data_IF_704070510677
#
_entry.id   IF_704070510677
#
_cell.length_a   1.000
_cell.length_b   1.000
_cell.length_c   1.000
_cell.angle_alpha   90.00
_cell.angle_beta   90.00
_cell.angle_gamma   90.00
#
_symmetry.space_group_name_H-M   'P 1'
#
loop_
_entity.id
_entity.type
_entity.pdbx_description
1 polymer ?
#
# COMPACT_ATOMS: atom_id res chain seq x y z
N UNK A 1 12.01 5.35 -14.85
CA UNK A 1 11.55 3.88 -14.24
C UNK A 1 11.35 4.34 -12.70
N UNK A 2 12.47 4.10 -12.22
CA UNK A 2 12.77 4.44 -10.59
C UNK A 2 11.32 5.01 -10.04
N UNK A 3 11.00 6.14 -10.90
CA UNK A 3 9.84 7.33 -10.22
C UNK A 3 8.75 6.24 -10.80
N UNK A 4 8.21 5.86 -11.82
CA UNK A 4 7.02 4.56 -12.19
C UNK A 4 7.38 3.98 -10.94
N UNK A 5 8.31 3.01 -10.66
CA UNK A 5 8.47 1.84 -9.70
C UNK A 5 7.88 2.51 -8.01
N UNK A 6 8.04 3.71 -7.59
CA UNK A 6 8.04 4.94 -6.13
C UNK A 6 6.31 4.84 -6.82
N UNK A 7 5.75 5.27 -7.66
CA UNK A 7 4.08 5.44 -7.53
C UNK A 7 3.47 3.90 -7.49
N UNK A 8 3.98 3.36 -8.02
CA UNK A 8 3.59 1.31 -8.26
C UNK A 8 3.51 0.88 -6.59
N UNK A 9 4.72 1.14 -5.86
CA UNK A 9 4.73 0.79 -4.56
C UNK A 9 4.05 1.48 -3.73
N UNK A 10 3.72 2.98 -3.68
CA UNK A 10 3.17 3.64 -3.17
C UNK A 10 1.40 4.05 -3.21
N UNK A 11 0.76 2.68 -4.18
CA UNK A 11 -0.29 2.53 -4.64
C UNK A 11 -1.16 2.50 -3.13
N UNK A 12 -2.32 3.00 -2.65
CA UNK A 12 -2.48 2.82 -1.68
C UNK A 12 -3.55 1.34 -1.47
N UNK A 13 -4.09 0.46 -2.97
CA UNK A 13 -4.67 -0.06 -2.83
C UNK A 13 -3.53 -1.50 -3.07
N UNK A 14 -2.40 -1.78 -2.92
CA UNK A 14 -1.31 -2.58 -3.27
C UNK A 14 -1.35 -3.58 -2.18
N UNK A 15 -1.84 -4.90 -2.64
CA UNK A 15 -1.68 -6.02 -1.68
C UNK A 15 -0.71 -6.82 -1.46
N UNK A 16 0.41 -7.05 -3.10
CA UNK A 16 1.09 -7.52 -3.57
C UNK A 16 2.24 -6.81 -3.65
N UNK A 17 3.25 -7.07 -2.85
CA UNK A 17 5.01 -6.93 -3.32
C UNK A 17 5.72 -7.44 -3.79
N UNK A 18 6.23 -8.39 -4.34
CA UNK A 18 6.71 -8.91 -4.63
C UNK A 18 7.23 -8.41 -6.03
N UNK A 19 8.63 -8.50 -6.16
CA UNK A 19 8.82 -7.95 -7.29
C UNK A 19 8.68 -8.05 -8.75
N UNK A 20 8.07 -9.50 -8.88
CA UNK A 20 7.36 -9.14 -10.15
C UNK A 20 5.82 -8.63 -10.13
N UNK A 21 5.41 -8.81 -9.73
CA UNK A 21 3.87 -7.91 -9.51
C UNK A 21 4.25 -6.24 -10.01
N UNK A 22 5.46 -5.98 -8.88
CA UNK A 22 5.67 -4.16 -8.84
C UNK A 22 6.41 -4.42 -10.45
N UNK A 23 6.67 -5.11 -10.99
CA UNK A 23 7.49 -4.97 -12.06
C UNK A 23 6.51 -4.97 -13.64
N UNK A 24 5.66 -5.82 -13.50
CA UNK A 24 4.30 -5.79 -14.20
C UNK A 24 3.76 -4.90 -14.23
N UNK A 25 3.00 -4.40 -13.18
CA UNK A 25 2.20 -2.87 -13.03
C UNK A 25 3.00 -1.81 -13.27
N UNK A 26 4.53 -1.98 -13.10
CA UNK A 26 5.11 -0.69 -13.57
C UNK A 26 5.35 -0.61 -15.04
N UNK A 27 5.68 -1.96 -15.85
CA UNK A 27 5.37 -1.93 -17.37
C UNK A 27 4.14 -1.10 -18.10
N UNK A 28 2.93 -1.87 -17.12
CA UNK A 28 1.82 -1.55 -17.60
C UNK A 28 1.86 0.40 -17.64
N UNK A 29 1.90 0.82 -16.14
CA UNK A 29 1.80 2.47 -15.92
C UNK A 29 3.18 2.45 -17.34
N UNK A 30 4.52 2.53 -17.50
CA UNK A 30 5.35 3.24 -18.45
C UNK A 30 4.37 2.57 -20.02
N UNK A 31 3.69 1.59 -20.51
CA UNK A 31 2.87 1.38 -21.51
C UNK A 31 1.85 2.82 -21.84
N UNK A 32 1.05 2.92 -20.66
CA UNK A 32 -0.53 3.45 -20.43
C UNK A 32 0.39 5.27 -21.18
N UNK A 33 1.48 5.11 -20.09
CA UNK A 33 1.74 6.96 -20.23
C UNK A 33 3.13 6.81 -21.42
N UNK A 34 3.15 6.19 -22.44
CA UNK A 34 4.59 5.70 -23.45
C UNK A 34 4.55 7.03 -24.06
N UNK A 35 3.80 8.13 -24.40
CA UNK A 35 3.95 8.91 -24.97
C UNK A 35 4.23 9.95 -24.07
N UNK A 36 3.82 10.08 -23.16
CA UNK A 36 4.30 11.56 -22.39
C UNK A 36 5.55 10.67 -21.77
N UNK A 37 6.01 10.01 -21.67
CA UNK A 37 7.60 9.87 -21.24
C UNK A 37 8.57 9.11 -22.10
N UNK A 38 8.14 9.61 -23.55
CA UNK A 38 9.15 8.70 -24.73
C UNK A 38 9.63 7.34 -24.98
N UNK A 39 8.74 6.88 -24.37
CA UNK A 39 8.29 5.82 -24.54
C UNK A 39 8.03 4.47 -25.76
N UNK A 40 6.91 5.26 -26.60
CA UNK A 40 6.51 4.78 -27.47
C UNK A 40 7.02 4.19 -28.67
N UNK A 41 8.82 4.24 -28.53
CA UNK A 41 9.43 3.19 -29.79
C UNK A 41 10.14 2.12 -29.25
N UNK A 42 10.41 2.92 -27.52
CA UNK A 42 10.60 1.18 -27.22
C UNK A 42 10.27 0.33 -26.79
N UNK A 43 8.26 0.68 -26.85
CA UNK A 43 7.39 -0.51 -26.63
C UNK A 43 6.60 -0.97 -28.41
N UNK A 44 6.86 0.03 -29.01
CA UNK A 44 6.18 -0.28 -30.22
C UNK A 44 7.40 -1.76 -31.43
N UNK A 45 8.75 -1.12 -30.53
CA UNK A 45 9.76 -1.97 -31.45
C UNK A 45 10.63 -3.08 -30.23
N UNK A 46 9.58 -3.46 -29.04
CA UNK A 46 10.30 -4.10 -28.12
C UNK A 46 11.07 -5.83 -28.04
N UNK A 47 11.96 -5.59 -28.52
CA UNK A 47 12.75 -6.80 -28.91
C UNK A 47 12.91 -7.91 -27.34
N UNK A 48 12.38 -9.28 -27.49
CA UNK A 48 13.36 -10.01 -26.28
C UNK A 48 14.20 -9.58 -25.15
N UNK A 49 15.49 -9.04 -25.91
CA UNK A 49 16.41 -9.03 -25.31
C UNK A 49 16.22 -7.47 -24.57
N UNK A 50 15.49 -6.08 -25.36
CA UNK A 50 15.29 -5.00 -24.38
C UNK A 50 14.11 -5.59 -23.51
N UNK A 51 13.47 -6.01 -23.75
CA UNK A 51 12.38 -6.58 -22.73
C UNK A 51 12.75 -7.33 -21.21
N UNK A 52 13.77 -8.20 -21.50
CA UNK A 52 14.60 -8.66 -20.67
C UNK A 52 15.39 -7.70 -19.86
N UNK A 53 16.10 -6.64 -20.31
CA UNK A 53 17.13 -5.67 -20.17
C UNK A 53 16.10 -4.44 -18.95
N UNK A 54 14.93 -4.27 -19.50
CA UNK A 54 13.93 -3.73 -18.72
C UNK A 54 13.77 -4.04 -17.81
N UNK A 55 13.44 -5.29 -17.83
CA UNK A 55 12.93 -6.34 -16.69
C UNK A 55 13.89 -6.35 -15.36
N UNK A 56 15.00 -6.58 -15.73
CA UNK A 56 16.21 -6.66 -14.78
C UNK A 56 16.84 -5.05 -14.23
N UNK A 57 16.33 -4.13 -14.58
CA UNK A 57 16.15 -2.62 -14.04
C UNK A 57 15.44 -2.52 -13.38
N UNK A 58 14.10 -2.67 -13.78
CA UNK A 58 12.73 -2.65 -12.60
C UNK A 58 12.74 -3.73 -11.48
N UNK A 59 13.50 -4.77 -11.19
CA UNK A 59 13.66 -5.65 -10.20
C UNK A 59 14.38 -4.88 -9.55
N UNK A 60 15.78 -4.35 -10.02
CA UNK A 60 16.67 -3.06 -8.92
C UNK A 60 16.01 -1.89 -8.40
N UNK A 61 14.73 -1.65 -9.32
CA UNK A 61 14.42 -0.15 -8.75
C UNK A 61 12.90 -0.84 -7.93
N UNK A 62 12.52 -1.89 -7.81
CA UNK A 62 11.61 -2.20 -7.32
C UNK A 62 12.04 -2.61 -5.93
N UNK A 63 13.31 -3.50 -5.69
CA UNK A 63 14.18 -3.64 -4.57
C UNK A 63 14.68 -2.63 -3.65
N UNK A 64 14.69 -1.22 -4.19
CA UNK A 64 15.26 -0.05 -4.06
C UNK A 64 13.85 0.75 -3.51
N UNK A 65 13.07 0.82 -4.08
CA UNK A 65 11.76 1.19 -3.84
C UNK A 65 11.01 0.80 -2.48
N UNK A 66 10.82 -0.27 -2.56
CA UNK A 66 10.87 -1.37 -1.09
C UNK A 66 11.82 -0.96 -0.49
N UNK A 67 13.07 -0.93 -0.39
CA UNK A 67 13.61 -0.45 0.81
C UNK A 67 12.82 0.89 1.37
N UNK A 68 12.89 1.67 0.65
CA UNK A 68 12.63 3.33 1.45
C UNK A 68 10.98 3.28 1.99
N UNK A 69 10.23 2.20 1.46
CA UNK A 69 9.03 1.86 2.34
C UNK A 69 8.74 1.73 3.36
N UNK A 70 10.23 0.55 3.49
CA UNK A 70 10.34 -0.47 4.45
C UNK A 70 10.88 0.56 5.85
N UNK A 71 11.85 1.29 5.32
CA UNK A 71 12.29 2.39 6.15
C UNK A 71 11.53 3.51 7.23
N UNK A 72 10.06 3.81 5.82
CA UNK A 72 9.01 4.34 6.15
C UNK A 72 8.39 3.76 7.19
N UNK A 73 8.05 2.57 7.05
CA UNK A 73 7.20 1.80 8.21
C UNK A 73 8.06 1.80 9.22
N UNK A 74 9.45 1.67 8.97
CA UNK A 74 10.62 1.42 10.38
C UNK A 74 10.29 2.89 11.37
N UNK A 75 10.53 3.65 10.42
CA UNK A 75 10.83 5.11 11.57
C UNK A 75 8.95 5.69 12.00
N UNK A 76 8.23 4.79 11.83
CA UNK A 76 6.59 4.82 12.02
C UNK A 76 6.53 4.04 13.55
N UNK A 77 7.49 2.54 13.66
CA UNK A 77 7.62 1.55 14.63
C UNK A 77 8.39 1.53 15.63
N UNK A 78 9.38 2.17 15.19
CA UNK A 78 10.35 1.40 15.93
C UNK A 78 11.31 2.56 16.62
N UNK A 79 11.47 2.47 18.42
CA UNK A 79 12.00 3.78 18.73
C UNK A 79 12.95 4.71 18.61
N UNK A 80 13.84 3.33 18.46
CA UNK A 80 15.37 4.06 17.82
C UNK A 80 15.61 4.54 16.71
N UNK A 81 14.48 5.05 15.91
CA UNK A 81 14.50 5.62 14.36
C UNK A 81 13.55 6.74 14.64
N UNK A 82 13.42 7.07 15.99
CA UNK A 82 12.37 8.58 16.10
C UNK A 82 11.04 7.94 15.60
N UNK A 83 10.00 7.61 16.94
CA UNK A 83 8.92 7.50 16.17
C UNK A 83 7.73 8.40 15.46
N UNK A 84 7.68 8.04 13.96
CA UNK A 84 7.11 9.44 13.74
C UNK A 84 5.78 8.98 13.75
N UNK A 85 4.82 9.95 13.32
CA UNK A 85 3.84 9.99 13.64
C UNK A 85 3.14 9.50 11.64
N UNK A 86 1.18 9.50 12.40
CA UNK A 86 0.75 8.74 11.17
C UNK A 86 0.91 9.88 10.05
N UNK A 87 0.78 10.66 10.28
CA UNK A 87 0.00 12.18 9.77
C UNK A 87 1.87 12.22 8.79
N UNK A 88 2.43 12.27 9.59
CA UNK A 88 3.92 12.77 8.93
C UNK A 88 4.36 11.69 7.82
N UNK A 89 4.41 10.65 8.39
CA UNK A 89 4.81 9.67 7.08
C UNK A 89 4.26 9.28 5.90
N UNK A 90 2.68 9.78 6.56
CA UNK A 90 1.93 9.69 5.11
C UNK A 90 2.60 11.01 4.26
N UNK A 91 2.48 12.40 4.82
CA UNK A 91 3.44 13.72 4.28
C UNK A 91 4.43 13.23 3.38
N UNK A 92 5.30 11.98 4.12
CA UNK A 92 6.74 11.99 3.92
C UNK A 92 7.13 11.11 2.67
N UNK A 93 5.57 10.04 2.93
CA UNK A 93 5.89 8.67 1.77
C UNK A 93 5.15 9.65 0.82
N UNK A 94 4.32 10.92 0.39
CA UNK A 94 3.73 11.25 -1.02
C UNK A 94 4.91 12.17 -1.18
N UNK A 95 5.70 12.70 -0.56
CA UNK A 95 6.75 13.64 -0.95
C UNK A 95 8.13 12.93 -1.63
N UNK A 96 8.45 11.41 -1.24
CA UNK A 96 9.04 10.46 -1.20
C UNK A 96 9.06 9.72 -2.76
N UNK A 97 7.35 9.54 -2.92
CA UNK A 97 7.31 8.45 -3.34
C UNK A 97 6.72 9.30 -4.89
N UNK A 98 6.44 10.12 -4.98
CA UNK A 98 5.18 10.96 -5.80
C UNK A 98 5.96 12.40 -6.11
N UNK A 99 7.04 12.69 -5.30
CA UNK A 99 7.49 14.07 -5.53
C UNK A 99 6.99 15.36 -5.44
N UNK A 100 5.68 14.92 -4.60
CA UNK A 100 4.82 16.07 -4.00
C UNK A 100 4.33 15.73 -2.24
N UNK A 101 3.97 16.23 -1.82
CA UNK A 101 3.56 16.05 0.00
C UNK A 101 2.35 16.46 -0.68
N UNK A 102 1.47 17.07 -1.70
CA UNK A 102 -0.33 17.14 -2.03
C UNK A 102 -0.87 16.10 -1.95
N UNK A 103 -1.97 15.82 -1.70
CA UNK A 103 -2.76 14.46 -2.96
C UNK A 103 -2.88 13.34 -1.76
N UNK A 104 -2.38 13.46 -0.45
CA UNK A 104 -2.26 12.43 0.79
C UNK A 104 -3.81 12.18 0.67
N UNK A 105 -3.82 10.72 0.86
CA UNK A 105 -5.59 10.71 0.62
C UNK A 105 -6.16 9.90 2.20
N UNK A 106 -6.86 9.39 2.59
CA UNK A 106 -7.43 8.71 3.75
C UNK A 106 -6.92 7.20 3.36
N UNK A 107 -6.93 6.81 2.14
CA UNK A 107 -6.42 5.78 1.52
C UNK A 107 -4.89 5.40 2.16
N UNK A 108 -3.73 6.66 1.31
CA UNK A 108 -2.54 6.54 1.93
C UNK A 108 -2.28 6.08 3.20
N UNK A 109 -3.36 6.97 4.33
CA UNK A 109 -3.58 6.94 5.77
C UNK A 109 -3.70 5.27 6.43
N UNK A 110 -4.44 4.92 5.56
CA UNK A 110 -5.13 3.61 6.10
C UNK A 110 -4.30 2.48 5.81
N UNK A 111 -3.79 2.69 4.62
CA UNK A 111 -2.70 1.15 3.88
C UNK A 111 -1.42 1.74 4.79
N UNK A 112 -0.77 2.98 4.59
CA UNK A 112 0.41 3.23 5.97
C UNK A 112 0.03 2.36 7.59
N UNK A 113 -1.25 2.34 7.94
CA UNK A 113 -1.19 2.25 9.07
C UNK A 113 -1.60 1.14 9.29
N UNK A 114 -2.10 -0.13 8.20
CA UNK A 114 -1.95 -1.47 7.90
C UNK A 114 -0.51 -1.93 8.25
N UNK A 115 0.39 -1.44 7.28
CA UNK A 115 1.64 -1.68 7.04
C UNK A 115 2.52 -1.31 8.27
N UNK A 116 2.10 -0.52 9.11
CA UNK A 116 2.79 -0.11 10.45
C UNK A 116 2.29 -1.23 12.01
N UNK A 117 1.10 -1.38 11.76
CA UNK A 117 0.01 -2.63 12.59
C UNK A 117 0.64 -3.90 12.40
N UNK A 118 0.71 -4.08 10.74
CA UNK A 118 2.06 -5.61 10.56
C UNK A 118 3.13 -5.32 10.71
N UNK A 119 4.21 -4.75 10.69
CA UNK A 119 5.52 -4.91 11.45
C UNK A 119 5.17 -4.31 12.64
N UNK A 120 4.56 -3.82 13.94
CA UNK A 120 4.87 -3.97 15.26
C UNK A 120 4.29 -5.19 15.73
N UNK A 121 3.74 -6.61 15.05
CA UNK A 121 3.25 -7.64 15.49
C UNK A 121 4.55 -8.56 14.86
N UNK A 122 5.52 -7.90 13.63
CA UNK A 122 6.30 -8.46 13.17
C UNK A 122 8.12 -7.83 13.38
N UNK A 123 8.01 -7.50 14.41
CA UNK A 123 9.44 -6.15 14.21
C UNK A 123 10.64 -6.96 14.06
N UNK A 124 10.91 -8.77 14.24
CA UNK A 124 11.83 -9.20 13.97
C UNK A 124 12.38 -8.78 12.16
N UNK A 125 11.35 -8.91 11.53
CA UNK A 125 11.09 -8.80 10.23
C UNK A 125 12.26 -7.59 9.75
N UNK A 126 12.05 -6.26 10.71
CA UNK A 126 12.54 -5.06 10.35
C UNK A 126 13.75 -5.26 10.41
N UNK A 127 14.65 -5.66 11.30
CA UNK A 127 15.65 -5.95 11.46
C UNK A 127 17.26 -6.23 10.72
N UNK A 128 16.52 -6.97 9.63
CA UNK A 128 17.44 -7.41 8.53
C UNK A 128 17.95 -6.83 7.21
N UNK A 129 17.27 -5.20 7.84
CA UNK A 129 17.87 -4.64 6.41
C UNK A 129 19.13 -3.46 7.19
N UNK A 130 19.83 -4.50 6.66
CA UNK A 130 21.35 -4.04 6.25
C UNK A 130 22.11 -2.78 6.72
N UNK A 131 22.91 -2.55 7.85
CA UNK A 131 24.04 -1.44 8.00
C UNK A 131 24.39 -0.53 6.97
N UNK A 132 23.51 0.06 6.08
CA UNK A 132 24.08 1.20 5.29
C UNK A 132 24.08 1.93 6.80
N UNK A 133 25.16 2.90 6.48
CA UNK A 133 25.34 4.11 7.29
C UNK A 133 24.42 4.57 8.00
N UNK A 134 24.85 4.57 9.19
CA UNK A 134 23.27 5.35 10.04
C UNK A 134 23.49 7.42 10.07
N UNK A 135 23.86 7.59 8.65
CA UNK A 135 23.29 9.05 8.39
C UNK A 135 21.72 9.26 8.16
N UNK A 136 21.41 10.12 9.12
CA UNK A 136 19.96 10.82 8.93
C UNK A 136 19.53 10.21 7.39
N UNK A 137 18.99 9.39 7.18
CA UNK A 137 18.05 9.28 5.74
C UNK A 137 17.74 10.50 5.06
N UNK A 138 18.89 10.89 4.39
CA UNK A 138 19.09 12.25 3.38
C UNK A 138 18.30 12.13 2.36
N UNK A 139 16.99 12.32 2.12
CA UNK A 139 15.75 12.10 1.59
C UNK A 139 15.92 13.29 0.65
N UNK A 140 16.84 14.06 0.57
CA UNK A 140 17.45 15.22 -0.15
C UNK A 140 17.08 14.96 -1.53
N UNK A 141 15.70 15.42 -2.60
CA UNK A 141 15.32 14.92 -3.82
C UNK A 141 16.48 15.49 -5.20
N UNK A 142 17.88 15.15 -4.83
CA UNK A 142 18.97 14.85 -5.88
C UNK A 142 19.57 14.02 -6.43
N UNK A 143 19.44 14.06 -7.55
CA UNK A 143 19.83 12.79 -8.26
C UNK A 143 21.26 12.78 -8.55
N UNK A 144 22.00 12.41 -7.18
CA UNK A 144 23.21 12.31 -7.50
C UNK A 144 23.48 10.67 -7.61
N UNK A 145 24.16 10.69 -8.76
CA UNK A 145 24.66 9.54 -9.38
C UNK A 145 25.83 8.67 -8.12
N UNK A 146 25.70 7.42 -8.19
CA UNK A 146 26.52 6.86 -7.33
C UNK A 146 28.17 7.33 -7.97
N UNK A 147 28.62 8.08 -7.49
CA UNK A 147 30.06 7.92 -7.74
C UNK A 147 31.09 6.53 -7.80
N UNK A 148 31.61 6.39 -8.41
CA UNK A 148 32.25 6.13 -9.15
C UNK A 148 33.01 5.04 -7.90
N UNK A 149 33.23 3.49 -7.52
CA UNK A 149 33.66 2.63 -6.53
C UNK A 149 35.31 2.91 -6.47
N UNK A 150 36.03 3.38 -5.47
CA UNK A 150 37.48 3.54 -5.06
C UNK A 150 38.48 2.16 -6.60
N UNK A 151 39.49 2.23 -6.76
CA UNK A 151 39.46 1.76 -7.42
C UNK A 151 40.44 0.06 -6.55
N UNK A 152 40.69 0.18 -5.34
CA UNK A 152 41.29 -0.96 -4.59
C UNK A 152 40.07 -1.36 -3.07
N UNK A 153 38.45 -1.89 -3.65
CA UNK A 153 37.75 -2.03 -2.69
C UNK A 153 38.17 -4.01 -2.35
N UNK A 154 38.50 -4.02 -1.46
CA UNK A 154 38.66 -5.75 -0.52
C UNK A 154 37.41 -6.49 -1.23
N UNK A 155 37.55 -7.53 -1.19
CA UNK A 155 36.79 -8.21 -1.64
C UNK A 155 35.37 -8.61 -1.09
N UNK A 156 34.53 -8.15 -1.72
CA UNK A 156 32.94 -8.13 -0.68
C UNK A 156 33.12 -9.85 -0.83
N UNK A 157 32.29 -10.23 0.58
CA UNK A 157 31.77 -11.28 1.05
C UNK A 157 30.73 -11.20 0.30
N UNK A 158 31.16 -13.06 0.05
CA UNK A 158 30.09 -13.73 -0.96
C UNK A 158 28.60 -13.68 -0.29
N UNK A 159 27.55 -12.94 -0.89
CA UNK A 159 26.48 -12.38 -0.48
C UNK A 159 25.58 -13.76 -0.51
N UNK A 160 25.75 -14.49 0.70
CA UNK A 160 24.45 -15.63 1.17
C UNK A 160 22.98 -15.06 0.42
N UNK A 161 23.17 -16.37 -0.37
CA UNK A 161 21.50 -16.24 -1.28
C UNK A 161 20.60 -16.23 -0.45
N UNK A 162 20.19 -15.22 -0.21
CA UNK A 162 18.65 -15.37 1.04
C UNK A 162 17.64 -16.22 0.08
N UNK A 163 17.17 -16.96 1.51
CA UNK A 163 16.28 -17.65 1.50
C UNK A 163 14.83 -16.96 0.53
N UNK A 164 13.88 -17.63 -0.08
CA UNK A 164 12.85 -16.73 -0.41
C UNK A 164 11.89 -16.53 0.68
N UNK A 165 10.92 -15.93 0.83
CA UNK A 165 10.12 -15.94 1.50
C UNK A 165 10.49 -15.30 3.14
N UNK A 166 11.65 -15.13 3.15
CA UNK A 166 11.30 -14.76 4.64
C UNK A 166 11.79 -13.13 5.06
N UNK A 167 11.58 -12.61 3.90
CA UNK A 167 11.93 -11.19 4.00
C UNK A 167 10.31 -10.34 4.32
N UNK A 168 10.42 -9.49 4.45
CA UNK A 168 9.75 -8.78 5.28
C UNK A 168 8.55 -8.18 4.37
N UNK A 169 8.75 -8.00 3.20
CA UNK A 169 8.11 -7.86 2.08
C UNK A 169 7.11 -9.04 1.36
N UNK A 170 7.69 -10.26 1.47
CA UNK A 170 7.62 -11.50 1.21
C UNK A 170 6.04 -12.39 2.31
N UNK A 171 6.64 -11.79 3.67
CA UNK A 171 5.52 -12.14 4.41
C UNK A 171 4.59 -11.33 4.71
N UNK A 172 4.79 -9.96 4.17
CA UNK A 172 3.71 -8.86 4.03
C UNK A 172 2.52 -9.41 3.20
N UNK A 173 3.06 -9.79 1.76
CA UNK A 173 1.94 -10.08 0.85
C UNK A 173 1.48 -11.52 1.21
N UNK A 174 1.84 -12.64 1.94
CA UNK A 174 1.50 -13.83 2.83
C UNK A 174 0.41 -13.09 3.69
N UNK A 175 0.64 -12.48 4.31
CA UNK A 175 -0.21 -11.48 5.03
C UNK A 175 -1.80 -11.17 4.50
N UNK A 176 -1.53 -10.41 3.79
CA UNK A 176 -2.51 -9.71 2.75
C UNK A 176 -3.76 -11.12 2.27
N UNK A 177 -2.56 -11.95 1.33
CA UNK A 177 -3.39 -13.11 0.82
C UNK A 177 -4.13 -13.98 2.14
N UNK A 178 -3.54 -13.89 3.16
CA UNK A 178 -4.23 -14.60 4.09
C UNK A 178 -5.54 -14.07 4.56
N UNK A 179 -5.23 -12.49 4.30
CA UNK A 179 -6.29 -12.02 5.16
C UNK A 179 -7.55 -11.56 4.03
N UNK A 180 -7.24 -11.62 3.12
CA UNK A 180 -8.22 -11.13 2.07
C UNK A 180 -9.17 -12.25 2.06
N UNK A 181 -8.65 -13.82 1.91
CA UNK A 181 -9.38 -15.10 2.13
C UNK A 181 -9.99 -15.29 3.39
N UNK A 182 -9.92 -14.73 4.43
CA UNK A 182 -10.56 -14.92 5.95
C UNK A 182 -11.58 -13.79 6.17
N UNK A 183 -10.80 -12.55 5.66
CA UNK A 183 -12.10 -11.28 5.86
C UNK A 183 -12.76 -10.61 4.52
N UNK A 184 -12.39 -11.33 3.43
CA UNK A 184 -12.62 -11.12 2.61
C UNK A 184 -12.38 -9.46 1.64
N UNK A 185 -12.62 -9.33 0.25
CA UNK A 185 -12.04 -8.39 -0.08
C UNK A 185 -11.92 -6.74 -0.05
N UNK A 186 -13.09 -5.99 0.69
CA UNK A 186 -13.63 -5.04 1.21
C UNK A 186 -12.99 -5.02 2.46
N UNK A 187 -11.86 -3.80 2.21
CA UNK A 187 -11.35 -2.98 3.20
C UNK A 187 -11.84 -2.27 4.14
N UNK A 188 -13.83 -2.01 3.41
CA UNK A 188 -14.26 -0.71 4.65
C UNK A 188 -15.41 -1.46 5.30
N UNK A 189 -15.63 -3.27 4.99
CA UNK A 189 -16.33 -3.69 5.95
C UNK A 189 -15.50 -4.78 6.75
N UNK A 190 -16.56 -5.52 7.55
CA UNK A 190 -16.27 -6.67 8.42
C UNK A 190 -15.38 -6.58 9.21
N UNK A 191 -14.07 -7.51 9.39
CA UNK A 191 -12.74 -7.90 10.08
C UNK A 191 -11.75 -6.65 9.62
N UNK A 192 -11.85 -6.29 8.08
CA UNK A 192 -10.88 -5.15 7.95
C UNK A 192 -11.57 -3.76 8.65
N UNK A 193 -12.52 -3.55 8.56
CA UNK A 193 -12.77 -2.22 9.34
C UNK A 193 -12.63 -2.29 11.11
N UNK A 194 -12.51 -3.06 11.90
CA UNK A 194 -12.19 -3.52 12.82
C UNK A 194 -10.32 -3.72 13.30
N UNK A 195 -9.76 -4.54 12.42
CA UNK A 195 -8.34 -4.28 12.54
C UNK A 195 -8.06 -2.91 12.11
N UNK A 196 -8.87 -2.23 11.01
CA UNK A 196 -8.00 -0.51 11.26
C UNK A 196 -8.69 0.24 12.38
N UNK A 197 -9.52 0.08 12.90
CA UNK A 197 -9.93 0.62 14.16
C UNK A 197 -8.90 0.40 15.53
N UNK A 198 -8.27 -1.07 15.38
CA UNK A 198 -8.31 -1.32 16.67
C UNK A 198 -6.77 -0.36 16.28
N UNK A 199 -5.86 -0.45 14.86
CA UNK A 199 -4.34 -0.15 14.46
C UNK A 199 -4.49 1.35 14.85
N UNK A 200 -5.73 2.39 14.54
CA UNK A 200 -5.87 3.66 14.85
C UNK A 200 -6.10 4.04 16.11
N UNK A 201 -6.61 3.02 17.20
CA UNK A 201 -6.02 3.01 18.41
C UNK A 201 -5.20 3.14 19.24
N UNK A 202 -4.33 2.36 18.70
CA UNK A 202 -3.05 2.24 19.36
C UNK A 202 -2.21 3.33 18.44
N UNK A 203 -2.20 3.57 16.73
CA UNK A 203 -1.64 5.23 16.96
C UNK A 203 -2.19 6.50 17.23
N UNK A 204 -3.16 6.45 17.92
CA UNK A 204 -3.47 7.55 18.77
C UNK A 204 -2.73 7.47 20.22
N UNK A 205 -2.64 6.33 20.54
CA UNK A 205 -2.09 5.95 21.94
C UNK A 205 -0.63 6.00 22.26
N UNK A 206 -0.23 5.72 20.50
CA UNK A 206 1.38 5.72 20.85
C UNK A 206 1.72 7.72 20.16
N UNK A 207 0.65 8.27 19.83
CA UNK A 207 1.01 9.54 19.18
C UNK A 207 -0.12 10.51 19.81
N UNK A 208 -0.24 10.90 20.91
CA UNK A 208 -1.16 11.10 21.03
C UNK A 208 -1.80 13.14 20.95
N UNK A 209 -0.12 13.38 20.11
CA UNK A 209 -0.91 14.71 19.29
C UNK A 209 -0.72 14.33 17.98
N UNK A 210 -0.93 13.49 17.21
CA UNK A 210 -1.14 13.76 15.95
C UNK A 210 -2.63 13.62 15.79
N UNK A 211 -3.56 14.70 15.20
CA UNK A 211 -4.44 14.40 15.23
C UNK A 211 -5.58 13.33 14.26
N UNK A 212 -4.28 13.05 13.25
CA UNK A 212 -4.92 12.05 11.86
C UNK A 212 -6.18 12.75 10.98
N UNK A 213 -5.85 13.64 10.85
CA UNK A 213 -7.56 14.03 10.14
C UNK A 213 -7.33 13.81 8.81
N UNK A 214 -6.39 13.19 8.47
CA UNK A 214 -6.38 12.77 6.96
C UNK A 214 -7.45 11.41 6.84
N UNK A 215 -7.86 10.76 8.17
CA UNK A 215 -9.06 9.72 8.30
C UNK A 215 -9.95 10.23 9.10
N UNK A 216 -11.66 10.47 8.08
CA UNK A 216 -12.68 11.22 8.70
C UNK A 216 -13.17 9.75 9.96
N UNK A 217 -13.31 10.35 11.26
CA UNK A 217 -14.07 10.13 12.22
C UNK A 217 -14.79 9.05 11.44
N UNK A 218 -15.62 7.46 11.94
CA UNK A 218 -16.85 7.28 11.82
C UNK A 218 -17.41 7.50 13.03
N UNK A 219 -18.49 7.82 12.29
CA UNK A 219 -19.85 8.17 13.33
C UNK A 219 -19.83 7.09 14.12
N UNK A 220 -19.81 6.64 15.31
CA UNK A 220 -20.23 5.41 16.08
C UNK A 220 -21.45 5.76 16.41
N UNK A 221 -22.49 6.34 15.22
CA UNK A 221 -24.31 5.85 15.30
C UNK A 221 -24.45 5.13 14.62
N UNK A 222 -24.90 3.80 14.61
CA UNK A 222 -26.13 3.50 14.68
C UNK A 222 -26.39 1.62 14.97
N UNK A 223 -25.34 1.32 15.79
CA UNK A 223 -25.08 -0.43 16.44
C UNK A 223 -26.33 0.19 17.21
N UNK A 224 -26.31 1.06 17.78
CA UNK A 224 -27.27 0.86 19.37
C UNK A 224 -29.04 1.10 19.01
N UNK A 225 -29.75 0.77 17.95
CA UNK A 225 -31.33 0.68 17.66
C UNK A 225 -31.48 -0.55 17.03
N UNK A 226 -31.77 -1.90 17.07
CA UNK A 226 -32.76 -2.69 17.24
C UNK A 226 -32.98 -3.69 18.23
N UNK A 227 -32.89 -3.94 19.03
CA UNK A 227 -33.94 -4.82 20.16
C UNK A 227 -35.05 -4.32 20.69
N UNK A 228 -35.87 -4.08 19.61
CA UNK A 228 -37.03 -4.06 20.00
C UNK A 228 -38.04 -4.91 20.19
N UNK A 229 -38.78 -5.61 21.24
CA UNK A 229 -39.35 -7.10 20.93
C UNK A 229 -40.66 -6.73 20.21
N UNK A 230 -40.97 -7.45 19.20
CA UNK A 230 -42.02 -6.98 18.20
C UNK A 230 -43.10 -8.34 18.61
N UNK A 231 -43.85 -8.31 19.67
CA UNK A 231 -44.93 -8.61 19.24
C UNK A 231 -46.15 -8.13 18.26
N UNK A 232 -46.73 -8.60 17.66
CA UNK A 232 -47.89 -8.36 16.81
C UNK A 232 -47.42 -8.87 15.26
N UNK A 233 -48.10 -10.11 15.11
CA UNK A 233 -49.13 -10.74 14.57
C UNK A 233 -50.06 -10.40 13.29
N UNK A 234 -49.59 -10.97 12.63
CA UNK A 234 -50.70 -11.24 11.65
C UNK A 234 -50.97 -10.78 10.23
N UNK A 235 -51.28 -11.45 8.82
CA UNK A 235 -51.96 -11.45 7.62
C UNK A 235 -51.76 -10.81 6.16
N UNK A 236 -51.68 -11.13 5.35
CA UNK A 236 -52.27 -10.93 3.82
C UNK A 236 -51.28 -10.60 2.96
N UNK A 237 -50.94 -11.08 1.70
CA UNK A 237 -50.24 -11.18 0.86
C UNK A 237 -50.94 -10.63 -0.36
N UNK A 238 -49.97 -10.52 -1.51
CA UNK A 238 -50.12 -10.59 -2.65
C UNK A 238 -48.93 -10.70 -3.69
N UNK A 239 -48.65 -11.49 -4.48
CA UNK A 239 -47.63 -11.76 -5.68
C UNK A 239 -47.81 -10.23 -7.08
N UNK A 240 -46.65 -9.81 -7.24
CA UNK A 240 -46.65 -10.51 -8.77
C UNK A 240 -44.88 -10.52 -9.08
N UNK A 241 -44.89 -11.10 -10.34
CA UNK A 241 -44.39 -11.19 -11.54
C UNK A 241 -42.59 -10.68 -11.71
N UNK A 242 -42.03 -12.30 -12.06
CA UNK A 242 -40.93 -11.81 -12.60
C UNK A 242 -40.42 -11.50 -13.72
N UNK A 243 -39.24 -10.56 -13.66
CA UNK A 243 -39.20 -9.62 -15.22
C UNK A 243 -37.52 -9.70 -14.88
N UNK A 244 -37.02 -10.28 -16.48
CA UNK A 244 -35.76 -10.39 -17.22
C UNK A 244 -35.02 -9.49 -17.38
N UNK A 245 -33.85 -9.18 -17.05
CA UNK A 245 -32.75 -8.62 -17.98
C UNK A 245 -31.45 -8.67 -16.99
N UNK A 246 -30.67 -9.89 -18.04
CA UNK A 246 -29.44 -9.62 -18.82
C UNK A 246 -28.44 -8.59 -18.62
N UNK A 247 -27.28 -9.56 -18.96
CA UNK A 247 -26.06 -8.53 -19.16
C UNK A 247 -25.00 -8.53 -18.25
N UNK A 248 -24.60 -9.39 -17.47
CA UNK A 248 -23.00 -9.63 -17.01
C UNK A 248 -21.78 -9.53 -17.23
N UNK A 249 -21.02 -8.30 -17.93
CA UNK A 249 -20.31 -8.08 -18.77
C UNK A 249 -18.88 -7.95 -17.24
N UNK A 250 -18.32 -9.13 -17.59
CA UNK A 250 -17.15 -9.40 -16.51
C UNK A 250 -15.94 -8.74 -17.45
N UNK A 251 -16.08 -6.96 -16.58
CA UNK A 251 -14.35 -6.33 -16.54
C UNK A 251 -14.69 -6.30 -15.17
N UNK A 252 -13.47 -6.60 -14.45
CA UNK A 252 -13.35 -5.88 -13.49
C UNK A 252 -12.28 -4.72 -13.18
N UNK A 253 -13.84 -3.70 -12.65
CA UNK A 253 -13.76 -2.52 -12.84
C UNK A 253 -12.93 -2.41 -11.09
N UNK A 254 -11.83 -2.62 -10.92
CA UNK A 254 -11.55 -2.06 -9.78
C UNK A 254 -11.78 -0.35 -9.00
N UNK A 255 -13.39 -1.14 -8.63
CA UNK A 255 -13.98 0.71 -8.05
C UNK A 255 -13.42 0.28 -6.29
N UNK A 256 -12.71 1.37 -6.28
CA UNK A 256 -11.57 2.13 -5.15
C UNK A 256 -11.88 1.68 -3.82
N UNK A 257 -11.70 0.21 -3.33
CA UNK A 257 -12.52 -0.25 -2.34
C UNK A 257 -12.40 0.21 -0.92
N UNK A 258 -10.96 0.92 -0.99
CA UNK A 258 -11.41 2.44 0.29
C UNK A 258 -12.28 3.40 0.22
N UNK A 259 -12.96 3.95 -0.83
CA UNK A 259 -13.76 5.04 -1.22
C UNK A 259 -15.00 4.58 -0.35
N UNK A 260 -15.47 3.41 -0.48
CA UNK A 260 -16.78 2.84 0.01
C UNK A 260 -16.24 3.51 1.77
N UNK A 261 -15.57 3.51 2.25
CA UNK A 261 -15.38 3.62 3.59
C UNK A 261 -15.58 4.72 4.29
N UNK A 262 -15.66 5.70 3.09
CA UNK A 262 -15.89 7.29 3.40
C UNK A 262 -17.43 8.03 2.31
N UNK A 263 -17.60 7.31 1.61
CA UNK A 263 -19.12 7.24 1.03
C UNK A 263 -20.42 7.39 1.34
N UNK A 264 -20.01 6.84 3.02
CA UNK A 264 -21.53 6.79 3.89
C UNK A 264 -22.01 8.24 4.05
N UNK A 265 -23.04 8.90 3.28
CA UNK A 265 -23.24 10.29 3.95
C UNK A 265 -24.14 11.02 2.68
N UNK A 266 -24.42 10.45 1.72
CA UNK A 266 -24.65 11.13 0.84
C UNK A 266 -26.17 11.19 0.71
N UNK A 267 -27.21 11.84 1.12
CA UNK A 267 -28.17 12.34 0.75
C UNK A 267 -29.29 11.51 0.86
N UNK A 268 -30.07 11.19 1.51
CA UNK A 268 -31.87 11.15 1.52
C UNK A 268 -32.28 12.28 0.82
N UNK A 269 -33.05 13.00 0.28
CA UNK A 269 -33.12 14.24 -0.36
C UNK A 269 -34.52 13.88 -1.13
#
# INVERSE_FOLDING_TARGET
MKAAARLIVWEPLRMDYTNDAICDATIAHLRRHSKTNDFSDFFKSASSTRMKALNTQLGKDASYVKGLLKDLIRAGVHPEYGLTSLTDSVTEGMRSFTGSSNGASAQHAIHVLILRAFARANLHLLKESTKLNPGPPNFAAGDSEPLQPPANAEPRPKKRRRTRGTDFFSKLTEYFEEKEKEWGTDTATGEWAKYIDDALNTERRIHPNDMVSIIPARSSGDHALNSAPANADVMSGQAPRASTSSGASLTPSHVSQFSALFTMGGTSG
#
